data_IF_048649260585
#
_entry.id   IF_048649260585
#
_cell.length_a   1.000
_cell.length_b   1.000
_cell.length_c   1.000
_cell.angle_alpha   90.00
_cell.angle_beta   90.00
_cell.angle_gamma   90.00
#
_symmetry.space_group_name_H-M   'P 1'
#
loop_
_entity.id
_entity.type
_entity.pdbx_description
1 polymer ?
#
# COMPACT_ATOMS: atom_id res chain seq x y z
N UNK A 1 10.75 -4.74 10.60
CA UNK A 1 9.86 -4.51 9.19
C UNK A 1 8.45 -4.09 9.51
N UNK A 2 7.75 -3.23 8.77
CA UNK A 2 6.51 -2.71 9.76
C UNK A 2 5.23 -3.90 8.94
N UNK A 3 4.32 -3.86 9.31
CA UNK A 3 3.49 -4.65 8.88
C UNK A 3 3.15 -4.49 7.36
N UNK A 4 2.54 -3.48 7.32
CA UNK A 4 2.11 -3.29 5.70
C UNK A 4 2.85 -3.16 4.72
N UNK A 5 4.18 -3.02 5.44
CA UNK A 5 5.46 -3.10 4.03
C UNK A 5 5.98 -4.96 4.18
N UNK A 6 5.43 -5.41 4.95
CA UNK A 6 5.51 -6.99 4.75
C UNK A 6 4.67 -7.28 4.13
N UNK A 7 3.28 -6.75 3.79
CA UNK A 7 2.25 -7.31 3.44
C UNK A 7 2.04 -7.01 1.78
N UNK A 8 2.91 -5.47 1.04
CA UNK A 8 3.18 -5.02 0.05
C UNK A 8 3.70 -5.88 -0.66
N UNK A 9 5.52 -6.63 -0.16
CA UNK A 9 6.42 -6.69 -0.42
C UNK A 9 6.00 -8.17 -0.87
N UNK A 10 5.24 -8.81 0.02
CA UNK A 10 4.83 -10.43 -0.06
C UNK A 10 3.90 -10.84 -1.16
N UNK A 11 2.92 -9.84 -1.01
CA UNK A 11 1.92 -9.20 -2.37
C UNK A 11 2.32 -9.00 -3.82
N UNK A 12 3.27 -8.50 -3.72
CA UNK A 12 4.53 -8.23 -4.83
C UNK A 12 4.68 -9.93 -5.56
N UNK A 13 5.75 -10.30 -4.67
CA UNK A 13 6.55 -11.42 -4.06
C UNK A 13 5.14 -13.05 -5.14
N UNK A 14 3.86 -12.98 -4.30
CA UNK A 14 3.46 -13.79 -4.70
C UNK A 14 2.75 -13.60 -6.15
N UNK A 15 2.30 -12.13 -6.85
CA UNK A 15 2.03 -11.85 -8.11
C UNK A 15 2.98 -11.95 -9.32
N UNK A 16 4.10 -11.93 -8.70
CA UNK A 16 5.77 -12.05 -9.87
C UNK A 16 6.16 -13.90 -9.86
N UNK A 17 5.89 -14.30 -8.88
CA UNK A 17 6.37 -15.37 -8.84
C UNK A 17 6.14 -16.34 -9.97
N UNK A 18 7.73 -16.75 -10.56
CA UNK A 18 7.25 -17.22 -12.01
C UNK A 18 7.17 -18.52 -12.05
N UNK A 19 7.27 -19.17 -10.79
CA UNK A 19 6.55 -20.83 -10.23
C UNK A 19 5.57 -20.71 -9.85
N UNK A 20 4.49 -19.41 -9.52
CA UNK A 20 3.42 -18.83 -9.26
C UNK A 20 2.01 -19.22 -9.92
N UNK A 21 0.91 -18.79 -9.63
CA UNK A 21 -0.16 -19.23 -10.48
C UNK A 21 -0.59 -17.79 -11.02
N UNK A 22 -0.14 -16.47 -10.47
CA UNK A 22 -0.20 -15.65 -11.07
C UNK A 22 0.87 -15.02 -12.66
N UNK A 23 2.03 -15.17 -12.20
CA UNK A 23 3.35 -15.27 -13.18
C UNK A 23 3.18 -13.75 -14.03
N UNK A 24 3.09 -12.81 -13.09
CA UNK A 24 2.76 -11.02 -13.60
C UNK A 24 3.55 -10.16 -13.39
N UNK A 25 3.93 -9.70 -14.95
CA UNK A 25 5.43 -8.66 -14.79
C UNK A 25 4.82 -7.62 -14.00
N UNK A 26 5.67 -7.33 -13.25
CA UNK A 26 5.49 -6.03 -12.14
C UNK A 26 4.98 -5.15 -11.99
N UNK A 27 5.27 -4.51 -13.71
CA UNK A 27 4.13 -3.36 -13.80
C UNK A 27 2.04 -3.98 -14.17
N UNK A 28 1.96 -5.11 -13.90
CA UNK A 28 0.94 -5.85 -13.88
C UNK A 28 0.10 -6.28 -12.35
N UNK A 29 1.16 -6.67 -12.16
CA UNK A 29 0.94 -6.64 -10.31
C UNK A 29 0.69 -5.49 -9.81
N UNK A 30 1.46 -4.86 -9.97
CA UNK A 30 0.98 -3.25 -9.74
C UNK A 30 -0.22 -2.50 -10.12
N UNK A 31 -0.83 -3.14 -10.71
CA UNK A 31 -2.51 -2.92 -11.03
C UNK A 31 -3.17 -3.68 -10.88
N UNK A 32 -2.70 -4.83 -10.52
CA UNK A 32 -3.98 -5.85 -9.64
C UNK A 32 -4.18 -5.28 -8.19
N UNK A 33 -2.97 -4.68 -7.82
CA UNK A 33 -3.33 -4.08 -5.98
C UNK A 33 -5.02 -3.65 -6.02
N UNK A 34 -5.31 -2.51 -7.55
CA UNK A 34 -6.58 -2.21 -7.83
C UNK A 34 -7.65 -2.28 -7.46
N UNK A 35 -7.48 -3.91 -7.22
CA UNK A 35 -8.63 -5.36 -7.12
C UNK A 35 -8.42 -5.76 -5.56
N UNK A 36 -6.96 -4.92 -4.70
CA UNK A 36 -7.04 -5.73 -3.32
C UNK A 36 -7.50 -4.96 -2.51
N UNK A 37 -8.06 -5.21 -1.01
CA UNK A 37 -8.19 -4.17 0.03
C UNK A 37 -6.85 -4.48 1.42
N UNK A 38 -6.26 -3.83 1.46
CA UNK A 38 -5.51 -3.66 2.54
C UNK A 38 -6.09 -4.13 3.78
N UNK A 39 -5.69 -4.76 4.94
CA UNK A 39 -5.93 -4.50 6.08
C UNK A 39 -4.81 -4.45 7.30
N UNK A 40 -5.31 -3.55 8.32
CA UNK A 40 -4.01 -3.70 9.28
C UNK A 40 -4.97 -3.66 11.20
N UNK A 41 -3.66 -4.06 11.82
CA UNK A 41 -4.22 -4.16 12.89
C UNK A 41 -4.30 -2.35 13.65
N UNK A 42 -3.95 -1.27 12.85
CA UNK A 42 -3.62 0.24 13.36
C UNK A 42 -3.32 0.49 12.31
N UNK A 43 -3.73 2.14 12.64
CA UNK A 43 -3.36 2.70 11.76
C UNK A 43 -2.07 3.45 11.23
N UNK A 44 -1.75 3.08 10.03
CA UNK A 44 -0.37 2.98 9.50
C UNK A 44 0.66 4.44 9.68
N UNK A 45 1.57 4.07 10.37
CA UNK A 45 2.57 5.32 10.27
C UNK A 45 2.94 5.71 9.03
N UNK A 46 3.38 7.30 8.80
CA UNK A 46 3.04 8.37 8.21
C UNK A 46 4.29 7.27 6.69
N UNK A 47 5.10 6.38 7.10
CA UNK A 47 6.04 5.91 5.69
C UNK A 47 5.13 4.56 5.01
N UNK A 48 4.57 3.81 5.76
CA UNK A 48 3.44 2.70 5.33
C UNK A 48 2.39 3.50 4.84
N UNK A 49 1.54 3.92 5.40
CA UNK A 49 0.42 5.11 4.69
C UNK A 49 1.13 5.78 3.24
N UNK A 50 2.37 6.59 3.51
CA UNK A 50 3.22 6.57 2.24
C UNK A 50 2.83 5.62 0.90
N UNK A 51 3.39 4.38 1.31
CA UNK A 51 3.56 3.72 0.76
C UNK A 51 2.47 2.59 0.08
N UNK A 52 1.20 3.00 0.71
CA UNK A 52 0.41 2.50 0.70
C UNK A 52 -0.73 2.97 -0.15
N UNK A 53 -0.16 4.11 -0.42
CA UNK A 53 -1.17 5.40 -0.97
C UNK A 53 -0.46 5.08 -3.16
N UNK A 54 0.68 4.27 -2.89
CA UNK A 54 1.53 4.76 -4.05
C UNK A 54 1.30 3.39 -4.47
N UNK A 55 1.12 2.52 -3.90
CA UNK A 55 1.06 1.13 -4.05
C UNK A 55 -0.54 1.24 -5.24
N UNK A 56 -1.22 1.89 -4.80
CA UNK A 56 -2.92 2.10 -5.23
C UNK A 56 -3.53 0.71 -5.15
N UNK A 57 -3.93 0.36 -3.92
CA UNK A 57 -5.02 -0.55 -3.44
C UNK A 57 -6.73 0.06 -3.50
N UNK A 58 -7.29 -0.70 -4.01
CA UNK A 58 -8.50 -0.17 -3.77
C UNK A 58 -8.96 0.20 -2.11
N UNK A 59 -8.79 -0.32 -1.18
CA UNK A 59 -9.44 0.25 -0.35
C UNK A 59 -8.07 -0.13 0.90
N UNK A 60 -7.79 0.55 1.49
CA UNK A 60 -7.02 0.65 3.04
C UNK A 60 -7.51 0.67 4.17
N UNK A 61 -7.76 -0.37 5.13
CA UNK A 61 -9.11 -0.76 6.47
C UNK A 61 -7.95 -0.79 7.38
N UNK A 62 -8.17 -0.10 8.72
CA UNK A 62 -7.33 -0.43 9.76
C UNK A 62 -7.94 -0.05 11.39
N UNK A 63 -7.61 -1.26 12.22
CA UNK A 63 -8.70 -1.36 12.97
C UNK A 63 -8.55 -0.36 14.32
N UNK A 64 -7.58 0.44 14.45
CA UNK A 64 -7.55 1.35 15.86
C UNK A 64 -6.49 2.92 14.82
N UNK A 65 -6.76 3.57 15.47
CA UNK A 65 -5.95 5.37 15.13
C UNK A 65 -4.43 5.06 15.65
N UNK A 66 -3.92 6.25 15.42
CA UNK A 66 -2.51 6.77 15.84
C UNK A 66 -2.58 7.22 16.59
N UNK A 67 -3.92 8.01 17.09
CA UNK A 67 -3.95 8.85 18.20
C UNK A 67 -4.70 8.07 19.48
N UNK A 68 -5.43 6.55 19.26
CA UNK A 68 -5.54 5.51 20.26
C UNK A 68 -4.01 4.98 20.79
N UNK A 69 -2.88 4.63 19.65
CA UNK A 69 -1.54 4.48 19.86
C UNK A 69 -1.29 5.04 20.78
N UNK A 70 -1.24 6.64 20.61
CA UNK A 70 -0.19 7.39 21.49
C UNK A 70 -1.03 7.18 23.09
N UNK A 71 -2.29 6.97 22.93
CA UNK A 71 -2.57 7.71 23.95
C UNK A 71 -2.36 6.06 24.94
N UNK A 72 -2.27 5.25 24.07
CA UNK A 72 -1.85 3.94 24.88
C UNK A 72 -0.52 3.76 25.03
N UNK A 73 0.15 5.11 24.94
CA UNK A 73 1.61 4.75 25.33
C UNK A 73 3.19 4.49 24.14
N UNK A 74 2.28 4.37 23.01
CA UNK A 74 2.89 3.83 21.39
C UNK A 74 3.51 4.77 20.66
N UNK A 75 4.92 5.00 20.81
CA UNK A 75 5.63 5.75 20.09
C UNK A 75 5.28 6.07 18.37
N UNK A 76 4.58 7.51 18.13
CA UNK A 76 4.22 7.29 16.82
C UNK A 76 4.06 9.02 16.25
N UNK A 77 4.56 9.15 15.09
CA UNK A 77 4.55 10.35 14.68
C UNK A 77 3.08 10.51 14.45
N UNK A 78 2.79 11.95 15.18
CA UNK A 78 1.16 12.25 15.16
C UNK A 78 0.70 13.22 14.10
N UNK A 79 0.85 11.87 12.78
CA UNK A 79 0.19 12.23 11.34
C UNK A 79 -0.88 11.59 10.96
N UNK A 80 -2.30 11.82 10.60
CA UNK A 80 -2.53 10.58 10.56
C UNK A 80 -2.57 9.84 9.16
N UNK A 81 -3.04 8.93 8.92
CA UNK A 81 -3.14 8.64 7.23
C UNK A 81 -3.70 9.03 6.11
N UNK A 82 -5.31 9.73 6.92
CA UNK A 82 -5.48 10.31 5.67
C UNK A 82 -4.79 11.35 5.54
N UNK A 83 -4.37 12.34 6.69
CA UNK A 83 -3.12 13.30 6.34
C UNK A 83 -2.29 13.59 5.23
N UNK A 84 -1.76 11.97 5.15
CA UNK A 84 -0.44 11.54 4.33
C UNK A 84 -1.32 11.48 3.13
N UNK A 85 -2.78 10.87 2.93
CA UNK A 85 -2.93 10.63 1.61
C UNK A 85 -3.88 11.70 1.06
N UNK A 86 -3.85 13.08 1.92
CA UNK A 86 -4.02 14.24 1.05
C UNK A 86 -3.02 15.33 0.21
N UNK A 87 -1.88 14.93 1.27
CA UNK A 87 -0.81 15.15 0.29
C UNK A 87 0.12 14.58 -0.84
N UNK A 88 -0.27 13.26 -0.33
CA UNK A 88 0.78 12.02 -1.10
C UNK A 88 -0.32 11.71 -2.11
N UNK A 89 0.59 12.29 -3.42
CA UNK A 89 -0.20 11.83 -4.84
C UNK A 89 -0.05 10.54 -5.40
N UNK A 90 -1.23 9.98 -5.75
CA UNK A 90 -1.42 8.61 -6.08
C UNK A 90 -0.72 8.44 -7.18
N UNK A 91 0.55 6.89 -7.54
CA UNK A 91 0.94 6.47 -8.72
C UNK A 91 0.30 7.43 -9.83
N UNK A 92 0.56 7.44 -10.99
CA UNK A 92 0.47 7.75 -12.36
C UNK A 92 0.09 6.69 -12.73
N UNK A 93 -1.17 6.36 -13.80
CA UNK A 93 -0.99 4.96 -14.46
C UNK A 93 -0.13 4.87 -15.41
N UNK A 94 0.87 4.02 -15.32
CA UNK A 94 1.59 3.74 -16.77
C UNK A 94 1.37 3.92 -17.55
N UNK A 95 1.79 4.87 -18.60
CA UNK A 95 1.69 5.53 -19.64
C UNK A 95 1.11 4.16 -20.66
N UNK A 96 -0.41 4.29 -21.44
CA UNK A 96 -0.71 3.32 -21.86
C UNK A 96 0.26 2.82 -23.25
N UNK A 97 0.61 1.82 -23.53
CA UNK A 97 1.64 1.44 -24.85
C UNK A 97 0.61 2.04 -25.99
N UNK A 98 1.24 3.16 -26.35
CA UNK A 98 1.49 4.23 -26.96
C UNK A 98 2.57 4.73 -27.75
N UNK A 99 3.60 3.81 -27.78
CA UNK A 99 4.55 4.09 -28.78
C UNK A 99 5.53 2.59 -29.76
N UNK A 100 4.34 1.99 -30.65
CA UNK A 100 4.14 0.85 -31.13
C UNK A 100 3.17 1.28 -32.21
N UNK A 101 3.24 2.15 -33.35
CA UNK A 101 2.42 2.46 -34.48
C UNK A 101 3.52 3.44 -35.55
#
# INVERSE_FOLDING_TARGET
MHGEMAAIRNCSKILTDPAGPYKLAPAEATKAFASLSLYTNAESCPMCAAAIRWSGFREYIYGTSIETLIRQGWGQIRISSAEIFRICPQRPPAPADHMLN
#
